data_IF_748266668888
#
_entry.id   IF_748266668888
#
_cell.length_a   1.000
_cell.length_b   1.000
_cell.length_c   1.000
_cell.angle_alpha   90.00
_cell.angle_beta   90.00
_cell.angle_gamma   90.00
#
_symmetry.space_group_name_H-M   'P 1'
#
loop_
_entity.id
_entity.type
_entity.pdbx_description
1 polymer ?
#
# COMPACT_ATOMS: atom_id res chain seq x y z
N UNK A 1 3.03 16.64 36.32
CA UNK A 1 2.76 15.49 36.28
C UNK A 1 2.52 14.64 37.38
N UNK A 2 0.72 14.31 37.50
CA UNK A 2 0.31 13.51 38.82
C UNK A 2 1.13 12.10 38.75
N UNK A 3 0.93 11.65 40.08
CA UNK A 3 1.53 10.89 40.31
C UNK A 3 1.01 9.55 39.68
N UNK A 4 0.19 9.14 39.22
CA UNK A 4 -0.95 8.26 38.69
C UNK A 4 -0.55 8.46 36.79
N UNK A 5 0.34 9.56 36.62
CA UNK A 5 0.87 9.75 34.70
C UNK A 5 2.07 8.80 35.36
N UNK A 6 2.70 9.33 35.75
CA UNK A 6 4.42 8.85 36.19
C UNK A 6 4.24 7.07 36.20
N UNK A 7 3.31 6.30 37.31
CA UNK A 7 3.34 4.93 37.13
C UNK A 7 2.65 4.28 36.00
N UNK A 8 1.80 4.92 35.38
CA UNK A 8 1.20 4.10 34.37
C UNK A 8 2.29 4.37 32.89
N UNK A 9 3.49 5.31 33.01
CA UNK A 9 4.53 5.43 32.42
C UNK A 9 5.35 4.57 32.07
N UNK A 10 6.05 4.54 33.86
CA UNK A 10 6.48 3.56 34.19
C UNK A 10 6.05 1.75 33.47
N UNK A 11 4.79 1.78 33.91
CA UNK A 11 4.02 0.32 33.62
C UNK A 11 4.10 -0.09 32.20
N UNK A 12 4.15 0.97 31.27
CA UNK A 12 4.13 1.17 29.71
C UNK A 12 5.37 0.54 29.51
N UNK A 13 6.32 1.38 29.78
CA UNK A 13 7.75 0.79 29.45
C UNK A 13 7.99 -0.68 29.87
N UNK A 14 7.88 -1.14 31.22
CA UNK A 14 8.23 -2.30 31.41
C UNK A 14 7.46 -3.22 30.59
N UNK A 15 6.04 -2.96 30.23
CA UNK A 15 5.32 -3.91 28.96
C UNK A 15 5.73 -3.85 27.52
N UNK A 16 6.57 -2.91 27.41
CA UNK A 16 7.02 -2.60 25.82
C UNK A 16 7.84 -3.01 25.91
N UNK A 17 9.61 -2.71 26.66
CA UNK A 17 10.47 -3.07 26.86
C UNK A 17 11.41 -4.11 27.57
N UNK A 18 10.49 -5.45 26.69
CA UNK A 18 11.20 -6.53 26.98
C UNK A 18 11.57 -7.75 26.20
N UNK A 19 12.57 -8.20 26.41
CA UNK A 19 13.15 -9.19 25.18
C UNK A 19 12.37 -9.94 24.52
N UNK A 20 11.44 -10.48 24.69
CA UNK A 20 10.34 -11.15 24.21
C UNK A 20 9.62 -10.35 23.30
N UNK A 21 9.74 -9.08 23.37
CA UNK A 21 8.88 -8.28 22.08
C UNK A 21 9.83 -7.41 21.22
N UNK A 22 11.22 -7.73 21.32
CA UNK A 22 12.38 -7.19 20.44
C UNK A 22 12.39 -8.30 19.46
N UNK A 23 12.55 -7.86 17.98
CA UNK A 23 13.11 -7.96 17.07
C UNK A 23 14.33 -7.27 16.51
N UNK A 24 15.44 -7.90 16.14
CA UNK A 24 16.42 -7.27 16.05
C UNK A 24 17.27 -7.61 14.50
N UNK A 25 17.17 -6.73 13.64
CA UNK A 25 17.52 -6.82 12.30
C UNK A 25 19.14 -6.22 11.99
N UNK A 26 20.02 -7.16 11.48
CA UNK A 26 21.82 -6.82 11.77
C UNK A 26 21.66 -6.83 10.32
N UNK A 27 22.85 -6.02 9.84
CA UNK A 27 23.34 -5.38 8.52
C UNK A 27 24.57 -5.29 8.77
N UNK A 28 25.50 -6.09 8.87
CA UNK A 28 27.07 -5.59 8.86
C UNK A 28 28.11 -6.95 7.73
N UNK A 29 29.36 -6.52 8.37
CA UNK A 29 30.18 -7.36 7.57
C UNK A 29 30.18 -8.18 8.39
N UNK A 30 31.07 -9.67 8.14
CA UNK A 30 30.80 -11.18 9.14
C UNK A 30 32.07 -10.92 10.18
N UNK A 31 33.11 -10.39 10.18
CA UNK A 31 34.20 -9.94 11.06
C UNK A 31 33.86 -9.40 12.31
N UNK A 32 32.66 -8.01 11.73
CA UNK A 32 31.92 -7.45 13.33
C UNK A 32 31.02 -7.51 13.89
N UNK A 33 30.17 -9.02 13.14
CA UNK A 33 29.38 -9.74 13.83
C UNK A 33 29.02 -10.19 15.30
N UNK A 34 30.50 -10.36 15.88
CA UNK A 34 30.34 -11.18 17.14
C UNK A 34 30.39 -9.67 18.15
N UNK A 35 30.95 -8.46 17.87
CA UNK A 35 30.93 -7.27 18.77
C UNK A 35 29.36 -7.12 18.77
N UNK A 36 28.77 -6.70 17.00
CA UNK A 36 27.32 -6.38 17.38
C UNK A 36 26.43 -7.81 18.18
N UNK A 37 26.69 -8.93 18.39
CA UNK A 37 26.21 -9.97 19.01
C UNK A 37 26.25 -9.74 20.33
N UNK A 38 27.40 -8.90 20.84
CA UNK A 38 27.43 -9.20 22.38
C UNK A 38 26.76 -7.56 22.78
N UNK A 39 27.19 -6.90 22.07
CA UNK A 39 25.91 -5.30 22.26
C UNK A 39 24.92 -5.80 21.52
N UNK A 40 24.15 -6.44 21.26
CA UNK A 40 22.92 -6.90 21.49
C UNK A 40 22.63 -7.41 22.91
N UNK A 41 23.14 -8.77 23.24
CA UNK A 41 23.45 -9.27 24.77
C UNK A 41 23.63 -8.30 25.43
N UNK A 42 23.92 -7.66 25.54
CA UNK A 42 24.23 -6.80 26.79
C UNK A 42 23.13 -6.21 26.88
N UNK A 43 22.18 -5.36 25.41
CA UNK A 43 20.98 -4.44 25.66
C UNK A 43 20.01 -5.46 25.73
N UNK A 44 19.82 -6.57 25.84
CA UNK A 44 18.44 -7.54 25.82
C UNK A 44 18.71 -7.90 27.43
N UNK A 45 19.98 -7.63 27.77
CA UNK A 45 19.87 -7.92 29.49
C UNK A 45 19.71 -6.87 30.52
N UNK A 46 19.80 -5.61 29.59
CA UNK A 46 19.38 -4.54 30.33
C UNK A 46 17.74 -4.24 30.54
N UNK A 47 17.15 -4.73 29.12
CA UNK A 47 15.51 -4.44 29.55
C UNK A 47 14.96 -4.81 30.50
N UNK A 48 13.42 -3.94 30.74
CA UNK A 48 13.06 -4.76 32.20
C UNK A 48 12.67 -6.63 31.93
N UNK A 49 12.72 -7.53 33.25
CA UNK A 49 12.75 -8.73 33.24
C UNK A 49 11.22 -9.00 32.80
N UNK A 50 10.77 -9.35 31.72
CA UNK A 50 9.60 -10.80 31.00
C UNK A 50 8.68 -10.91 32.82
N UNK A 51 7.77 -9.81 32.92
CA UNK A 51 6.62 -10.20 33.37
C UNK A 51 5.84 -10.71 32.69
N UNK A 52 4.74 -12.19 32.97
CA UNK A 52 4.16 -13.33 32.32
C UNK A 52 3.07 -11.84 31.17
N UNK A 53 3.89 -11.85 30.19
CA UNK A 53 3.05 -11.53 29.02
C UNK A 53 1.60 -12.40 28.88
N UNK A 54 0.42 -12.02 29.18
CA UNK A 54 -0.30 -12.45 28.74
C UNK A 54 -0.90 -11.95 26.62
N UNK A 55 -0.54 -13.68 26.62
CA UNK A 55 -0.29 -13.58 25.24
C UNK A 55 -2.21 -13.26 24.28
N UNK A 56 -2.85 -12.81 25.13
CA UNK A 56 -4.15 -12.26 24.32
C UNK A 56 -3.92 -10.98 23.70
N UNK A 57 -3.29 -11.14 22.69
CA UNK A 57 -3.68 -10.20 21.55
C UNK A 57 -4.99 -9.62 21.73
N UNK A 58 -6.15 -9.11 22.42
CA UNK A 58 -7.15 -8.15 21.75
C UNK A 58 -6.65 -7.25 20.91
N UNK A 59 -6.52 -7.51 20.01
CA UNK A 59 -6.37 -6.14 18.54
C UNK A 59 -8.05 -5.38 19.04
N UNK A 60 -8.05 -4.11 19.50
CA UNK A 60 -8.65 -3.19 19.50
C UNK A 60 -9.96 -3.39 18.50
N UNK A 61 -10.86 -3.70 18.91
CA UNK A 61 -11.87 -4.29 17.79
C UNK A 61 -12.07 -2.34 16.90
N UNK A 62 -11.44 -2.23 15.45
CA UNK A 62 -11.85 -1.25 15.16
C UNK A 62 -13.28 -1.34 13.87
N UNK A 63 -14.14 -0.37 13.95
CA UNK A 63 -15.16 -0.16 13.87
C UNK A 63 -14.84 0.55 12.98
N UNK A 64 -14.67 0.01 11.63
CA UNK A 64 -14.50 1.04 10.18
C UNK A 64 -15.90 1.33 9.76
N UNK A 65 -15.93 2.66 9.89
CA UNK A 65 -17.22 3.40 8.84
C UNK A 65 -16.50 3.93 7.26
N UNK A 66 -17.79 3.76 6.27
CA UNK A 66 -17.38 4.40 5.51
C UNK A 66 -17.47 5.61 5.50
N UNK A 67 -16.18 6.71 4.62
CA UNK A 67 -16.25 7.78 4.80
C UNK A 67 -16.41 8.45 3.65
N UNK A 68 -16.69 9.21 2.91
CA UNK A 68 -16.29 9.57 1.77
C UNK A 68 -16.28 10.67 1.91
N UNK A 69 -15.01 11.19 2.28
CA UNK A 69 -14.70 12.94 2.74
C UNK A 69 -13.73 13.90 1.77
N UNK A 70 -14.43 14.87 1.15
CA UNK A 70 -13.49 16.11 0.79
C UNK A 70 -13.05 17.15 1.62
N UNK A 71 -11.54 17.01 1.35
CA UNK A 71 -10.61 18.00 2.56
C UNK A 71 -10.50 19.08 1.78
N UNK A 72 -11.30 20.38 1.75
CA UNK A 72 -11.44 21.79 1.22
C UNK A 72 -9.83 22.44 1.96
N UNK A 73 -9.05 23.05 0.47
CA UNK A 73 -8.34 24.08 0.31
C UNK A 73 -8.34 25.11 -0.41
N UNK A 74 -7.27 26.11 -0.30
CA UNK A 74 -7.15 27.16 -1.30
C UNK A 74 -6.27 26.43 -2.53
N UNK A 75 -6.21 25.34 -3.32
CA UNK A 75 -5.11 24.36 -4.23
C UNK A 75 -6.03 25.06 -5.20
N UNK A 76 -5.46 25.05 -6.52
CA UNK A 76 -6.47 25.30 -7.97
C UNK A 76 -6.77 23.69 -8.37
N UNK A 77 -6.34 23.03 -7.89
CA UNK A 77 -6.07 21.57 -8.25
C UNK A 77 -6.43 20.17 -6.97
N UNK A 78 -6.61 19.18 -7.35
CA UNK A 78 -7.72 18.21 -6.43
C UNK A 78 -6.43 17.13 -5.95
N UNK A 79 -6.49 15.99 -5.45
CA UNK A 79 -5.78 14.60 -5.24
C UNK A 79 -6.93 14.20 -4.78
N UNK A 80 -7.51 13.29 -5.93
CA UNK A 80 -8.39 12.60 -6.05
C UNK A 80 -8.10 10.98 -5.87
N UNK A 81 -8.74 10.33 -4.48
CA UNK A 81 -7.83 8.86 -4.41
C UNK A 81 -9.41 7.85 -3.73
N UNK A 82 -9.19 6.91 -5.07
CA UNK A 82 -10.52 6.16 -4.67
C UNK A 82 -9.10 4.41 -3.95
N UNK A 83 -9.99 4.06 -3.09
CA UNK A 83 -9.54 2.72 -2.39
C UNK A 83 -10.44 1.37 -2.23
N UNK A 84 -9.90 0.50 -2.18
CA UNK A 84 -10.92 -1.06 -1.38
C UNK A 84 -9.67 -1.93 -0.84
N UNK A 85 -10.47 -2.88 -0.94
CA UNK A 85 -9.48 -4.15 -0.13
C UNK A 85 -10.38 -5.65 -1.04
N UNK A 86 -9.52 -5.97 -1.67
CA UNK A 86 -10.24 -7.23 -2.51
C UNK A 86 -10.13 -8.70 -2.13
N UNK A 87 -9.54 -8.68 -0.69
CA UNK A 87 -8.96 -9.76 -0.19
C UNK A 87 -10.67 -9.68 0.82
N UNK A 88 -11.27 -9.10 1.32
CA UNK A 88 -12.51 -8.57 1.75
C UNK A 88 -13.46 -9.37 0.77
N UNK A 89 -13.15 -9.10 -0.13
CA UNK A 89 -14.14 -9.69 -1.23
C UNK A 89 -14.30 -11.34 -1.71
N UNK A 90 -12.79 -11.84 -1.27
CA UNK A 90 -12.37 -13.58 -1.32
C UNK A 90 -11.34 -13.74 -2.42
N UNK A 91 -10.91 -12.44 -2.82
CA UNK A 91 -10.04 -12.76 -4.05
C UNK A 91 -8.43 -12.94 -3.04
N UNK A 92 -7.46 -13.51 -3.99
CA UNK A 92 -6.09 -13.78 -3.50
C UNK A 92 -5.14 -12.88 -4.62
N UNK A 93 -4.08 -12.33 -3.59
CA UNK A 93 -3.09 -12.05 -4.53
C UNK A 93 -2.13 -12.42 -5.21
N UNK A 94 -1.91 -12.41 -6.25
CA UNK A 94 -1.25 -12.69 -7.64
C UNK A 94 -0.32 -12.03 -8.72
N UNK A 95 1.06 -12.85 -8.83
CA UNK A 95 2.19 -11.65 -9.52
C UNK A 95 1.46 -10.60 -10.80
N UNK A 96 0.30 -11.48 -11.55
CA UNK A 96 -0.20 -10.35 -12.24
C UNK A 96 -0.71 -8.60 -11.83
N UNK A 97 -0.68 -8.75 -10.86
CA UNK A 97 -1.39 -7.53 -10.23
C UNK A 97 0.32 -6.45 -10.01
N UNK A 98 1.30 -7.04 -10.20
CA UNK A 98 2.43 -6.30 -10.76
C UNK A 98 2.69 -6.27 -11.83
N UNK A 99 2.56 -6.53 -13.11
CA UNK A 99 2.69 -6.39 -14.56
C UNK A 99 1.41 -5.04 -14.54
N UNK A 100 -0.09 -5.29 -14.02
CA UNK A 100 -1.10 -4.58 -13.59
C UNK A 100 -0.54 -3.04 -12.99
N UNK A 101 -0.30 -3.14 -12.50
CA UNK A 101 0.41 -1.66 -11.86
C UNK A 101 1.49 -0.94 -12.79
N UNK A 102 2.12 -1.88 -14.02
CA UNK A 102 2.94 -1.30 -14.79
C UNK A 102 1.89 -0.93 -15.87
N UNK A 103 1.02 -1.36 -16.07
CA UNK A 103 0.10 -1.37 -17.53
C UNK A 103 -0.76 0.01 -16.46
N UNK A 104 -1.39 -0.20 -15.41
CA UNK A 104 -1.84 1.25 -15.15
C UNK A 104 -1.20 2.48 -15.18
N UNK A 105 0.11 2.43 -14.88
CA UNK A 105 0.88 3.46 -14.64
C UNK A 105 1.32 4.02 -16.06
N UNK A 106 1.41 3.22 -17.34
CA UNK A 106 2.02 3.97 -18.63
C UNK A 106 0.91 3.64 -19.53
N UNK A 107 -0.47 3.33 -19.63
CA UNK A 107 -1.23 3.14 -20.35
C UNK A 107 -2.25 3.98 -20.21
N UNK A 108 -3.36 3.05 -19.45
CA UNK A 108 -4.15 3.54 -19.04
C UNK A 108 -4.52 4.88 -17.82
N UNK A 109 -4.40 4.72 -16.97
CA UNK A 109 -4.12 6.01 -15.52
C UNK A 109 -3.70 7.20 -16.66
N UNK A 110 -2.41 7.06 -17.17
CA UNK A 110 -1.19 8.12 -17.82
C UNK A 110 -2.02 8.53 -18.78
N UNK A 111 -2.85 7.93 -19.31
CA UNK A 111 -3.29 8.50 -21.18
C UNK A 111 -4.89 9.22 -20.78
N UNK A 112 -5.47 8.75 -19.46
CA UNK A 112 -6.50 9.24 -19.62
C UNK A 112 -6.76 10.60 -18.24
N UNK A 113 -5.62 10.00 -16.89
CA UNK A 113 -5.98 11.12 -16.08
C UNK A 113 -4.62 12.24 -16.22
N UNK A 114 -3.34 11.56 -16.88
CA UNK A 114 -2.61 12.66 -16.94
C UNK A 114 -2.79 13.56 -18.30
N UNK A 115 -2.20 12.64 -18.96
CA UNK A 115 -2.58 13.08 -20.65
C UNK A 115 -3.41 13.97 -21.30
N UNK A 116 -4.64 13.35 -21.09
CA UNK A 116 -6.00 13.70 -21.43
C UNK A 116 -6.59 14.57 -20.26
N UNK A 117 -6.64 14.09 -19.08
CA UNK A 117 -6.52 14.73 -18.09
C UNK A 117 -6.17 15.83 -17.44
N UNK A 118 -5.18 16.03 -17.40
CA UNK A 118 -4.08 17.54 -17.45
C UNK A 118 -3.74 17.41 -15.90
N UNK A 119 -3.97 16.03 -15.49
CA UNK A 119 -3.32 15.66 -13.99
C UNK A 119 -2.32 16.39 -13.85
N UNK A 120 -0.94 16.06 -13.15
CA UNK A 120 0.32 16.11 -12.85
C UNK A 120 0.74 14.33 -12.93
N UNK A 121 0.27 13.89 -12.29
CA UNK A 121 0.68 12.40 -12.40
C UNK A 121 -0.66 11.56 -11.83
N UNK A 122 -0.28 10.41 -11.61
CA UNK A 122 -1.19 9.44 -11.19
C UNK A 122 -0.90 8.22 -10.55
N UNK A 123 -1.05 7.56 -10.00
CA UNK A 123 -0.84 6.53 -9.08
C UNK A 123 -1.80 5.16 -8.95
N UNK A 124 -1.08 4.14 -8.99
CA UNK A 124 -1.88 2.85 -8.21
C UNK A 124 -1.51 1.86 -7.64
N UNK A 125 -1.64 0.79 -6.91
CA UNK A 125 -1.08 0.11 -5.79
C UNK A 125 -1.67 -1.21 -5.66
N UNK A 126 -1.60 -2.25 -5.67
CA UNK A 126 -1.94 -3.86 -5.26
C UNK A 126 -1.48 -4.72 -3.93
N UNK A 127 -1.57 -4.09 -3.03
CA UNK A 127 -0.83 -5.08 -1.77
C UNK A 127 -1.00 -6.12 -1.41
N UNK A 128 -0.65 -6.95 -0.78
CA UNK A 128 -0.85 -8.77 -0.45
C UNK A 128 -1.75 -8.64 0.08
N UNK A 129 -1.80 -7.82 1.35
CA UNK A 129 -3.04 -7.36 2.29
C UNK A 129 -4.62 -7.13 1.50
N UNK A 130 -3.98 -7.20 0.21
CA UNK A 130 -5.47 -6.65 -0.20
C UNK A 130 -5.97 -5.20 -0.67
N UNK A 131 -5.57 -4.36 -0.05
CA UNK A 131 -5.44 -3.02 -0.07
C UNK A 131 -5.24 -2.59 -1.71
N UNK A 132 -5.94 -1.78 -2.06
CA UNK A 132 -5.39 -1.63 -3.31
C UNK A 132 -6.24 0.45 -3.52
N UNK A 133 -5.22 1.10 -4.44
CA UNK A 133 -5.68 2.70 -4.29
C UNK A 133 -5.31 2.99 -5.56
N UNK A 134 -6.29 3.77 -6.36
CA UNK A 134 -6.01 4.85 -7.68
C UNK A 134 -6.02 6.58 -7.11
N UNK A 135 -4.81 7.01 -7.29
CA UNK A 135 -4.65 8.21 -7.07
C UNK A 135 -4.39 9.23 -8.47
N UNK A 136 -5.14 10.60 -8.19
CA UNK A 136 -4.71 11.51 -8.72
C UNK A 136 -3.69 12.85 -8.27
N UNK A 137 -2.76 13.31 -8.52
CA UNK A 137 -2.03 14.34 -8.17
C UNK A 137 -2.04 15.40 -8.88
N UNK A 138 -2.45 16.61 -8.11
CA UNK A 138 -2.66 17.59 -8.84
C UNK A 138 -2.93 17.65 -10.21
N UNK A 139 -4.45 17.29 -10.30
CA UNK A 139 -5.53 17.07 -10.98
C UNK A 139 -6.90 18.11 -11.32
N UNK A 140 -6.94 19.09 -12.51
CA UNK A 140 -7.56 19.91 -12.42
C UNK A 140 -9.46 19.34 -12.80
N UNK A 141 -9.07 17.95 -12.52
CA UNK A 141 -10.45 17.17 -12.81
C UNK A 141 -10.80 16.45 -11.32
N UNK A 142 -12.20 16.19 -11.19
CA UNK A 142 -12.70 15.59 -9.70
C UNK A 142 -13.62 14.27 -10.31
N UNK A 143 -14.89 14.83 -10.94
CA UNK A 143 -15.68 13.41 -11.06
C UNK A 143 -15.32 12.42 -12.37
N UNK A 144 -14.71 13.28 -13.24
CA UNK A 144 -14.20 13.08 -14.33
C UNK A 144 -12.80 11.68 -13.98
N UNK A 145 -12.36 12.11 -13.06
CA UNK A 145 -11.02 11.16 -12.64
C UNK A 145 -11.64 10.17 -12.44
N UNK A 146 -12.78 10.29 -11.38
CA UNK A 146 -13.74 9.39 -10.47
C UNK A 146 -14.60 7.90 -11.44
N UNK A 147 -14.87 8.79 -12.62
CA UNK A 147 -15.39 7.84 -13.58
C UNK A 147 -14.10 6.89 -14.75
N UNK A 148 -13.33 7.55 -14.85
CA UNK A 148 -12.04 7.27 -15.28
C UNK A 148 -11.70 5.71 -14.47
N UNK A 149 -11.38 5.79 -12.81
CA UNK A 149 -11.30 5.08 -12.14
C UNK A 149 -12.51 3.76 -12.58
N UNK A 150 -13.39 4.25 -12.18
CA UNK A 150 -14.74 3.11 -12.56
C UNK A 150 -14.74 2.42 -13.84
N UNK A 151 -14.12 3.24 -15.16
CA UNK A 151 -13.30 2.29 -16.29
C UNK A 151 -12.85 1.50 -16.40
N UNK A 152 -12.09 1.43 -15.23
CA UNK A 152 -10.56 0.35 -15.02
C UNK A 152 -11.21 -1.36 -15.50
N UNK A 153 -12.16 -1.62 -14.68
CA UNK A 153 -13.09 -3.21 -15.14
C UNK A 153 -12.99 -3.34 -16.46
N UNK A 154 -13.90 -2.39 -17.31
CA UNK A 154 -13.78 -2.63 -18.97
C UNK A 154 -12.99 -2.75 -19.33
N UNK A 155 -11.79 -2.02 -19.18
CA UNK A 155 -10.46 -1.65 -19.77
C UNK A 155 -9.65 -2.95 -19.72
N UNK A 156 -9.57 -4.03 -18.51
CA UNK A 156 -9.32 -4.63 -18.06
C UNK A 156 -10.27 -6.17 -19.03
N UNK A 157 -11.29 -5.99 -19.05
CA UNK A 157 -12.30 -6.99 -19.93
C UNK A 157 -11.77 -6.60 -21.83
N UNK A 158 -11.53 -5.52 -21.84
CA UNK A 158 -11.06 -5.37 -23.58
C UNK A 158 -9.85 -5.55 -23.71
N UNK A 159 -8.56 -6.10 -22.78
CA UNK A 159 -7.18 -5.93 -23.12
C UNK A 159 -7.16 -6.72 -23.79
N UNK A 160 -5.73 -6.35 -24.41
CA UNK A 160 -5.42 -6.79 -25.55
C UNK A 160 -3.57 -6.71 -26.10
N UNK A 161 -2.96 -7.46 -25.83
CA UNK A 161 -1.43 -7.20 -25.75
C UNK A 161 -1.15 -8.50 -26.52
N UNK A 162 -0.71 -7.98 -27.70
CA UNK A 162 0.56 -9.27 -28.65
C UNK A 162 1.95 -9.58 -27.58
N UNK A 163 2.42 -10.45 -27.75
CA UNK A 163 4.03 -11.37 -27.23
C UNK A 163 4.79 -10.20 -26.96
N UNK A 164 4.60 -9.16 -27.93
CA UNK A 164 6.15 -7.98 -27.79
C UNK A 164 5.49 -7.33 -26.67
N UNK A 165 3.83 -6.78 -26.75
CA UNK A 165 3.16 -5.62 -25.86
C UNK A 165 3.65 -6.76 -24.49
N UNK A 166 2.71 -7.66 -24.19
CA UNK A 166 3.29 -8.73 -22.72
C UNK A 166 4.45 -8.16 -22.40
N UNK A 167 6.07 -8.90 -23.23
CA UNK A 167 6.97 -9.05 -23.15
C UNK A 167 7.73 -7.35 -22.18
N UNK A 168 7.35 -6.50 -23.45
CA UNK A 168 7.43 -5.06 -22.41
C UNK A 168 7.15 -4.84 -21.00
N UNK A 169 5.99 -5.41 -20.35
CA UNK A 169 5.35 -5.34 -19.60
C UNK A 169 5.84 -6.10 -18.57
N UNK A 170 5.99 -6.87 -18.73
CA UNK A 170 7.10 -8.19 -18.07
C UNK A 170 8.59 -7.54 -17.51
N UNK A 171 8.98 -7.09 -18.22
CA UNK A 171 10.59 -6.87 -18.62
C UNK A 171 10.63 -5.59 -18.03
N UNK A 172 9.69 -4.72 -17.73
CA UNK A 172 9.31 -3.29 -16.75
C UNK A 172 9.16 -4.05 -15.66
N UNK A 173 8.04 -5.33 -14.90
CA UNK A 173 7.62 -5.31 -13.96
C UNK A 173 8.89 -6.25 -13.23
N UNK A 174 10.07 -6.67 -14.03
CA UNK A 174 11.03 -7.93 -13.45
C UNK A 174 12.24 -6.73 -13.42
N UNK A 175 12.23 -5.81 -14.21
CA UNK A 175 13.30 -4.71 -13.67
C UNK A 175 13.08 -4.01 -12.38
N UNK A 176 11.80 -3.42 -12.13
CA UNK A 176 11.60 -2.83 -11.14
C UNK A 176 11.76 -4.14 -9.65
N UNK A 177 11.58 -5.33 -9.72
CA UNK A 177 11.47 -5.82 -9.05
C UNK A 177 13.08 -6.80 -8.57
N UNK A 178 13.67 -6.45 -9.16
CA UNK A 178 15.53 -6.68 -9.58
C UNK A 178 16.31 -5.50 -9.52
N UNK A 179 15.62 -4.35 -9.27
CA UNK A 179 16.01 -3.11 -8.51
C UNK A 179 17.31 -3.20 -7.75
N UNK A 180 19.07 -3.09 -8.09
CA UNK A 180 20.01 -3.39 -7.59
C UNK A 180 19.91 -2.87 -5.91
N UNK A 181 19.96 -3.30 -5.01
CA UNK A 181 19.66 -2.57 -3.36
C UNK A 181 21.47 -3.07 -2.74
N UNK A 182 21.93 -1.96 -2.05
CA UNK A 182 22.88 -1.90 -0.96
C UNK A 182 22.65 -2.50 -0.08
N UNK A 183 23.46 -3.40 0.96
CA UNK A 183 23.54 -4.09 1.60
C UNK A 183 22.07 -3.46 3.21
N UNK A 184 22.50 -2.45 3.27
CA UNK A 184 21.10 -1.76 4.23
C UNK A 184 19.52 -2.00 3.40
N UNK A 185 19.41 -1.75 2.11
CA UNK A 185 18.26 -2.03 1.89
C UNK A 185 17.73 -3.26 1.88
N UNK A 186 18.74 -4.49 1.44
CA UNK A 186 18.94 -6.10 1.78
C UNK A 186 18.14 -6.64 2.60
N UNK A 187 18.76 -5.79 3.92
CA UNK A 187 18.03 -6.08 5.38
C UNK A 187 16.65 -5.42 5.65
N UNK A 188 16.30 -4.19 5.11
CA UNK A 188 15.36 -3.74 5.20
C UNK A 188 14.14 -4.92 4.21
N UNK A 189 14.56 -4.75 3.58
CA UNK A 189 13.65 -5.97 1.98
C UNK A 189 13.31 -7.54 3.47
N UNK A 190 14.36 -7.62 4.06
CA UNK A 190 14.71 -9.07 4.82
C UNK A 190 13.66 -8.95 5.96
N UNK A 191 13.77 -8.05 6.60
CA UNK A 191 13.09 -7.41 7.75
C UNK A 191 11.71 -7.71 7.53
N UNK A 192 11.40 -6.41 6.33
CA UNK A 192 9.94 -6.73 6.03
C UNK A 192 9.01 -8.17 5.35
N UNK A 193 9.91 -8.69 4.64
CA UNK A 193 9.78 -9.83 4.49
C UNK A 193 9.36 -10.96 6.16
N UNK A 194 10.59 -10.64 6.50
CA UNK A 194 10.02 -11.66 7.81
C UNK A 194 8.48 -11.10 8.62
N UNK A 195 8.45 -9.60 9.27
CA UNK A 195 7.34 -9.28 9.27
C UNK A 195 5.76 -9.64 8.51
N UNK A 196 6.61 -9.91 7.70
CA UNK A 196 5.19 -9.93 6.77
C UNK A 196 4.77 -11.84 6.46
N UNK A 197 5.57 -12.52 7.14
CA UNK A 197 5.40 -13.89 7.07
C UNK A 197 5.90 -14.56 5.66
N UNK A 198 6.62 -13.51 4.83
CA UNK A 198 6.88 -14.31 3.36
C UNK A 198 7.99 -15.19 3.38
N UNK A 199 7.98 -16.50 2.94
CA UNK A 199 9.33 -17.10 2.42
C UNK A 199 9.82 -16.74 1.41
N UNK A 200 10.71 -17.31 1.27
CA UNK A 200 11.67 -17.40 -0.61
C UNK A 200 10.82 -17.93 -1.22
N UNK A 201 10.11 -18.89 -1.20
CA UNK A 201 9.43 -19.59 -1.71
C UNK A 201 7.97 -18.98 -2.56
N UNK A 202 7.32 -18.01 -1.80
CA UNK A 202 6.16 -17.03 -2.00
C UNK A 202 6.89 -15.80 -3.04
N UNK A 203 8.08 -15.21 -2.60
CA UNK A 203 8.48 -14.16 -3.52
C UNK A 203 9.02 -15.09 -4.99
N UNK A 204 9.65 -16.16 -5.10
CA UNK A 204 9.81 -16.81 -6.08
C UNK A 204 8.44 -16.93 -6.68
N UNK A 205 7.78 -17.98 -6.28
CA UNK A 205 6.02 -17.72 -7.06
C UNK A 205 5.44 -16.53 -7.59
N UNK A 206 5.75 -15.63 -6.92
CA UNK A 206 5.61 -14.05 -7.83
C UNK A 206 6.22 -13.65 -9.10
N UNK A 207 7.27 -14.18 -8.79
CA UNK A 207 8.61 -14.01 -10.09
C UNK A 207 8.13 -14.67 -11.13
N UNK A 208 7.83 -15.94 -10.69
CA UNK A 208 7.50 -17.25 -11.93
C UNK A 208 5.51 -16.58 -12.46
N UNK A 209 4.92 -16.14 -11.88
CA UNK A 209 3.65 -15.98 -11.93
C UNK A 209 3.97 -14.53 -13.17
N UNK A 210 4.46 -13.80 -12.44
CA UNK A 210 4.94 -12.26 -13.86
C UNK A 210 5.84 -12.80 -14.69
N UNK A 211 7.21 -13.82 -14.86
CA UNK A 211 7.55 -14.45 -16.47
C UNK A 211 6.59 -15.27 -16.88
N UNK A 212 5.64 -15.85 -16.36
CA UNK A 212 4.54 -16.56 -17.35
C UNK A 212 3.49 -15.94 -17.61
N UNK A 213 3.35 -14.36 -17.22
CA UNK A 213 2.13 -13.95 -17.14
C UNK A 213 1.63 -13.66 -19.02
N UNK A 214 -0.15 -14.03 -19.20
CA UNK A 214 -0.40 -13.81 -19.73
C UNK A 214 -1.29 -12.69 -20.26
N UNK A 215 -1.67 -12.00 -21.05
CA UNK A 215 -2.85 -11.36 -21.48
C UNK A 215 -4.28 -11.85 -21.35
N UNK A 216 -4.47 -13.13 -20.49
CA UNK A 216 -5.55 -13.55 -19.84
C UNK A 216 -5.69 -13.32 -18.51
N UNK A 217 -4.18 -13.75 -17.85
CA UNK A 217 -4.44 -13.18 -16.87
C UNK A 217 -4.47 -12.11 -16.48
N UNK A 218 -3.94 -10.55 -16.90
CA UNK A 218 -4.86 -9.38 -16.78
C UNK A 218 -6.22 -9.01 -17.11
N UNK A 219 -6.74 -9.94 -18.49
CA UNK A 219 -8.23 -10.17 -18.21
C UNK A 219 -8.97 -10.41 -17.25
N UNK A 220 -8.52 -11.58 -16.37
CA UNK A 220 -8.35 -12.27 -15.44
C UNK A 220 -8.36 -11.50 -13.92
N UNK A 221 -7.76 -10.20 -13.85
CA UNK A 221 -7.76 -9.75 -12.74
C UNK A 221 -9.36 -8.55 -12.94
N UNK A 222 -10.31 -8.09 -13.71
CA UNK A 222 -11.25 -7.59 -14.00
C UNK A 222 -12.04 -7.65 -12.59
N UNK A 223 -12.49 -8.86 -12.23
CA UNK A 223 -14.10 -9.30 -11.25
C UNK A 223 -13.01 -8.38 -10.15
N UNK A 224 -11.29 -8.50 -9.84
CA UNK A 224 -11.11 -8.46 -8.62
C UNK A 224 -11.26 -6.31 -8.24
N UNK A 225 -10.61 -6.21 -9.44
CA UNK A 225 -10.60 -4.64 -9.57
C UNK A 225 -12.23 -3.88 -9.23
N UNK A 226 -13.08 -4.69 -10.03
CA UNK A 226 -14.00 -4.28 -9.60
C UNK A 226 -15.06 -4.44 -8.29
N UNK A 227 -14.14 -5.76 -8.01
CA UNK A 227 -14.74 -5.44 -6.23
C UNK A 227 -14.14 -4.63 -5.77
N UNK A 228 -13.01 -4.23 -5.62
CA UNK A 228 -12.54 -2.63 -5.13
C UNK A 228 -13.31 -1.60 -5.25
N UNK A 229 -13.74 -1.60 -6.48
CA UNK A 229 -14.00 0.26 -6.97
C UNK A 229 -15.49 0.03 -6.12
N UNK A 230 -16.31 -1.34 -6.76
CA UNK A 230 -17.47 -1.07 -6.01
C UNK A 230 -17.49 -0.58 -4.56
N UNK A 231 -16.57 -0.63 -3.45
CA UNK A 231 -16.53 -0.28 -2.51
C UNK A 231 -16.97 0.89 -2.34
N UNK A 232 -16.59 1.87 -3.52
CA UNK A 232 -16.91 3.61 -3.54
C UNK A 232 -16.24 4.39 -2.40
N UNK A 233 -14.95 3.75 -2.12
CA UNK A 233 -14.07 4.57 -0.70
C UNK A 233 -13.64 5.56 -1.65
N UNK A 234 -14.23 7.01 -1.50
CA UNK A 234 -13.73 8.07 -1.94
C UNK A 234 -12.83 9.13 -0.83
N UNK A 235 -11.80 9.47 -1.13
CA UNK A 235 -11.38 10.56 -0.35
C UNK A 235 -10.40 11.95 -1.15
N UNK A 236 -10.76 12.88 -1.48
CA UNK A 236 -10.55 14.05 -1.44
C UNK A 236 -9.89 15.22 -1.29
N UNK A 237 -8.18 15.77 -2.05
CA UNK A 237 -8.18 17.11 -1.10
C UNK A 237 -8.05 17.95 -2.31
N UNK A 238 -8.78 18.94 -1.87
CA UNK A 238 -8.55 20.56 -2.74
C UNK A 238 -9.36 21.39 -3.08
N UNK A 239 -9.61 21.99 -4.09
CA UNK A 239 -10.53 23.59 -4.52
C UNK A 239 -11.53 22.89 -3.58
N UNK A 240 -11.53 24.25 -2.66
CA UNK A 240 -13.12 24.21 -2.01
C UNK A 240 -14.29 24.73 -2.90
N UNK A 241 -14.50 25.37 -4.08
CA UNK A 241 -15.69 25.73 -5.36
C UNK A 241 -15.69 24.55 -5.67
N UNK A 242 -14.62 23.47 -6.27
CA UNK A 242 -14.66 22.38 -7.02
C UNK A 242 -15.32 21.59 -6.31
N UNK A 243 -14.63 21.22 -4.68
CA UNK A 243 -15.55 20.39 -4.00
C UNK A 243 -16.91 20.73 -3.77
N UNK A 244 -16.87 21.91 -3.23
CA UNK A 244 -18.62 22.14 -3.50
C UNK A 244 -19.64 21.89 -4.21
N UNK A 245 -19.56 21.97 -5.45
CA UNK A 245 -20.06 22.16 -6.82
C UNK A 245 -20.61 20.06 -6.68
N UNK A 246 -19.33 19.64 -6.25
CA UNK A 246 -19.84 18.30 -6.71
C UNK A 246 -19.61 17.61 -5.37
N UNK A 247 -20.73 18.16 -4.15
CA UNK A 247 -20.64 17.95 -2.90
C UNK A 247 -21.67 16.85 -2.44
N UNK A 248 -22.29 16.18 -3.48
CA UNK A 248 -23.28 14.53 -3.87
C UNK A 248 -22.37 13.64 -4.00
N UNK A 249 -21.09 13.79 -3.97
CA UNK A 249 -19.87 12.92 -4.16
C UNK A 249 -19.41 12.73 -3.01
N UNK A 250 -19.85 12.95 -1.97
CA UNK A 250 -18.86 13.18 -0.43
C UNK A 250 -20.27 12.79 0.69
N UNK A 251 -20.06 12.24 1.63
CA UNK A 251 -20.75 12.03 3.00
C UNK A 251 -20.74 13.53 3.59
N UNK A 252 -19.22 13.74 3.69
CA UNK A 252 -18.68 15.05 4.41
C UNK A 252 -17.66 15.99 3.54
N UNK A 253 -17.88 17.20 3.78
CA UNK A 253 -16.94 18.10 3.08
C UNK A 253 -15.89 18.70 4.55
N UNK A 254 -14.93 19.08 5.02
CA UNK A 254 -14.09 19.80 5.99
C UNK A 254 -13.14 20.72 5.43
N UNK A 255 -12.99 21.46 6.11
CA UNK A 255 -11.74 22.50 5.63
C UNK A 255 -10.68 21.43 6.27
N UNK A 256 -9.25 21.79 5.74
CA UNK A 256 -8.38 20.95 5.41
C UNK A 256 -7.45 21.13 7.11
N UNK A 257 -7.48 22.23 7.58
CA UNK A 257 -6.61 22.91 8.61
C UNK A 257 -7.58 23.18 9.73
N UNK A 258 -9.03 22.68 10.10
CA UNK A 258 -9.80 23.03 11.14
C UNK A 258 -10.08 21.42 11.25
#
# INVERSE_FOLDING_TARGET
>A
LSSSSAASDVYKRQTIFVPERMIVSVVCEEADYQAVEAQIAFLLKNLYPSKKIVKERSLPELHLEKKNEGFMDASQVQYVARAGNYVRHGFSYHGALRILKVIMGYDYLWINVRVKGGAYGCMNSYMRNGDTYFVSYRDPNLKKTDEIYDGIPQYLADFKADEREMTKYIIGTISDMDTPMNPSAKGARSMTAYLQGLAFADIQKERDQVIGATDEDIRGLKDLIASVLEEKNLCVIGNEDNLKSQSDMFMQLKNLYE
#
